data_IF_995844921826
#
_entry.id   IF_995844921826
#
_cell.length_a   1.000
_cell.length_b   1.000
_cell.length_c   1.000
_cell.angle_alpha   90.00
_cell.angle_beta   90.00
_cell.angle_gamma   90.00
#
_symmetry.space_group_name_H-M   'P 1'
#
loop_
_entity.id
_entity.type
_entity.pdbx_description
1 polymer ?
#
# COMPACT_ATOMS: atom_id res chain seq x y z
N UNK A 1 15.24 48.99 3.55
CA UNK A 1 14.89 49.73 5.25
C UNK A 1 13.45 49.82 5.41
N UNK A 2 12.99 48.33 5.93
CA UNK A 2 11.85 49.02 6.47
C UNK A 2 11.47 48.01 7.16
N UNK A 3 11.34 48.39 8.73
CA UNK A 3 11.64 47.71 9.62
C UNK A 3 10.33 47.24 10.53
N UNK A 4 10.21 45.87 10.83
CA UNK A 4 9.89 45.11 11.42
C UNK A 4 9.24 45.22 12.98
N UNK A 5 7.63 45.06 13.01
CA UNK A 5 6.94 45.76 14.19
C UNK A 5 6.97 44.50 14.60
N UNK A 6 7.54 44.41 16.09
CA UNK A 6 6.64 43.09 16.97
C UNK A 6 5.59 43.85 17.79
N UNK A 7 4.88 43.17 17.89
CA UNK A 7 3.86 43.05 19.03
C UNK A 7 3.77 41.75 19.71
N UNK A 8 3.47 42.11 21.13
CA UNK A 8 3.94 41.62 22.43
C UNK A 8 2.62 40.37 22.55
N UNK A 9 2.94 39.44 22.95
CA UNK A 9 2.33 38.04 23.45
C UNK A 9 1.67 38.78 25.19
N UNK A 10 0.34 38.54 25.42
CA UNK A 10 0.01 38.82 26.67
C UNK A 10 -0.10 37.44 27.39
N UNK A 11 0.54 36.99 28.30
CA UNK A 11 0.60 36.00 29.37
C UNK A 11 -0.50 36.11 30.17
N UNK A 12 -2.07 35.45 30.06
CA UNK A 12 -3.13 35.46 30.93
C UNK A 12 -2.30 34.08 32.11
N UNK A 13 -2.66 34.27 33.13
CA UNK A 13 -2.36 33.58 34.17
C UNK A 13 -3.72 32.61 35.00
N UNK A 14 -3.19 31.96 35.42
CA UNK A 14 -3.61 30.24 35.69
C UNK A 14 -4.95 30.83 37.03
N UNK A 15 -5.84 30.14 36.64
CA UNK A 15 -6.49 29.61 38.27
C UNK A 15 -7.03 28.11 38.57
N UNK A 16 -6.28 27.95 39.39
CA UNK A 16 -6.04 26.35 40.09
C UNK A 16 -7.68 26.00 40.63
N UNK A 17 -8.09 24.84 40.57
CA UNK A 17 -9.73 24.64 40.47
C UNK A 17 -9.10 23.20 41.62
N UNK A 18 -9.12 22.70 42.46
CA UNK A 18 -9.03 21.66 43.25
C UNK A 18 -10.40 20.50 43.18
N UNK A 19 -10.98 19.60 42.48
CA UNK A 19 -11.62 18.84 43.77
C UNK A 19 -11.27 17.48 43.91
N UNK A 20 -11.52 17.63 45.03
CA UNK A 20 -11.31 16.19 45.72
C UNK A 20 -11.94 15.20 45.37
N UNK A 21 -11.68 13.66 45.24
CA UNK A 21 -12.50 12.65 44.74
C UNK A 21 -12.18 11.45 45.96
N UNK A 22 -13.64 11.48 46.46
CA UNK A 22 -13.78 10.42 48.03
C UNK A 22 -13.29 9.60 47.29
N UNK A 23 -12.46 8.03 47.76
CA UNK A 23 -12.53 6.50 47.62
C UNK A 23 -13.19 6.44 48.92
N UNK A 24 -14.30 5.35 48.96
CA UNK A 24 -14.87 4.34 49.57
C UNK A 24 -13.98 3.26 50.09
N UNK A 25 -13.52 3.14 51.00
CA UNK A 25 -13.09 1.54 50.78
C UNK A 25 -13.94 1.03 51.86
N UNK A 26 -14.58 -0.24 51.33
CA UNK A 26 -15.49 -1.31 51.99
C UNK A 26 -14.34 -2.75 52.55
N UNK A 27 -13.97 -2.73 53.92
CA UNK A 27 -13.35 -4.23 54.37
C UNK A 27 -14.89 -5.08 54.42
N UNK A 28 -14.36 -6.48 54.41
CA UNK A 28 -14.77 -7.43 54.88
C UNK A 28 -14.45 -8.62 54.70
N UNK A 29 -13.97 -9.71 55.21
CA UNK A 29 -13.68 -9.63 56.79
C UNK A 29 -13.14 -11.60 56.84
N UNK A 30 -12.51 -11.50 57.77
CA UNK A 30 -12.15 -12.71 58.44
C UNK A 30 -12.49 -13.85 58.16
N UNK A 31 -11.49 -15.07 57.81
CA UNK A 31 -12.19 -16.26 58.46
C UNK A 31 -10.67 -17.14 58.76
N UNK A 32 -9.89 -16.98 60.03
CA UNK A 32 -8.93 -18.16 60.22
C UNK A 32 -8.93 -19.94 60.68
N UNK A 33 -8.23 -20.51 60.22
CA UNK A 33 -7.94 -21.40 61.44
C UNK A 33 -6.57 -22.75 60.43
N UNK A 34 -5.17 -22.60 61.03
CA UNK A 34 -4.93 -23.12 61.81
C UNK A 34 -3.75 -24.20 61.00
N UNK A 35 -2.40 -23.73 61.25
CA UNK A 35 -1.17 -24.92 61.46
C UNK A 35 -1.62 -26.20 62.36
N UNK A 36 -1.53 -27.27 62.31
CA UNK A 36 0.29 -27.55 62.56
C UNK A 36 0.77 -28.70 62.28
N UNK A 37 2.13 -28.36 62.33
CA UNK A 37 2.83 -30.18 62.65
C UNK A 37 3.99 -30.25 62.14
N UNK A 38 5.55 -30.10 62.42
CA UNK A 38 6.53 -30.59 62.03
C UNK A 38 6.82 -32.01 62.01
N UNK A 39 7.82 -32.52 61.14
CA UNK A 39 8.03 -33.73 60.86
C UNK A 39 9.16 -33.57 60.20
N UNK A 40 10.57 -34.32 60.66
CA UNK A 40 12.01 -33.88 59.99
C UNK A 40 12.12 -35.10 59.06
N UNK A 41 13.13 -34.21 58.14
CA UNK A 41 14.11 -34.59 57.07
C UNK A 41 14.66 -35.34 57.32
N UNK A 42 14.60 -36.67 56.56
CA UNK A 42 15.80 -38.32 56.66
C UNK A 42 16.75 -37.18 55.45
N UNK A 43 17.97 -37.28 55.91
CA UNK A 43 19.18 -37.57 55.17
C UNK A 43 19.84 -39.24 54.44
N UNK A 44 19.74 -38.66 53.32
CA UNK A 44 19.73 -39.78 52.32
C UNK A 44 20.96 -39.47 50.81
N UNK A 45 22.44 -39.47 51.35
CA UNK A 45 23.39 -39.18 50.61
C UNK A 45 23.19 -40.17 49.17
N UNK A 46 22.29 -40.08 48.15
CA UNK A 46 22.31 -41.15 47.04
C UNK A 46 22.64 -40.25 45.87
N UNK A 47 23.81 -40.48 45.85
CA UNK A 47 24.95 -40.26 44.23
C UNK A 47 23.76 -40.69 43.37
N UNK A 48 23.34 -39.67 42.15
CA UNK A 48 22.45 -40.28 41.05
C UNK A 48 23.67 -39.91 40.23
N UNK A 49 23.99 -41.41 39.47
CA UNK A 49 25.24 -41.64 38.39
C UNK A 49 24.08 -41.00 36.90
N UNK A 50 24.85 -39.92 36.76
CA UNK A 50 24.61 -40.04 35.19
C UNK A 50 24.68 -40.95 34.17
N UNK A 51 24.05 -41.17 33.52
CA UNK A 51 24.07 -42.09 32.18
C UNK A 51 25.38 -41.43 31.28
N UNK A 52 26.11 -42.39 30.68
CA UNK A 52 27.64 -42.02 30.23
C UNK A 52 26.89 -40.86 29.03
N UNK A 53 28.13 -39.93 28.64
CA UNK A 53 27.79 -39.15 27.27
C UNK A 53 27.06 -39.08 26.22
N UNK A 54 25.66 -38.52 26.18
CA UNK A 54 24.50 -38.51 24.77
C UNK A 54 25.95 -37.86 24.12
N UNK A 55 26.80 -38.36 23.50
CA UNK A 55 27.44 -37.47 22.43
C UNK A 55 26.51 -36.64 21.16
N UNK A 56 26.65 -35.32 21.91
CA UNK A 56 25.54 -34.42 20.74
C UNK A 56 25.66 -34.72 19.16
N UNK A 57 24.50 -35.76 18.53
CA UNK A 57 24.74 -35.66 17.65
C UNK A 57 24.01 -34.38 17.10
N UNK A 58 25.01 -33.39 16.98
CA UNK A 58 24.88 -32.44 16.26
C UNK A 58 24.87 -32.62 14.77
N UNK A 59 23.37 -32.97 14.44
CA UNK A 59 23.22 -33.01 12.79
C UNK A 59 23.74 -31.54 12.42
N UNK A 60 24.15 -32.02 11.38
CA UNK A 60 24.78 -31.57 10.31
C UNK A 60 23.56 -30.61 9.66
N UNK A 61 23.21 -29.15 9.25
CA UNK A 61 22.30 -28.66 9.06
C UNK A 61 21.57 -29.31 7.89
N UNK A 62 20.36 -30.27 8.40
CA UNK A 62 19.77 -30.54 7.17
C UNK A 62 19.44 -29.07 5.93
N UNK A 63 20.17 -29.25 5.00
CA UNK A 63 20.24 -28.48 3.65
C UNK A 63 18.83 -27.76 3.45
N UNK A 64 17.64 -26.79 4.13
CA UNK A 64 16.89 -26.19 4.56
C UNK A 64 16.88 -25.61 3.21
N UNK A 65 16.62 -25.83 2.03
CA UNK A 65 15.71 -25.47 0.56
C UNK A 65 15.24 -23.88 0.97
N UNK A 66 15.10 -23.46 0.19
CA UNK A 66 14.64 -22.09 -0.18
C UNK A 66 13.38 -21.79 0.21
N UNK A 67 12.84 -21.49 1.99
CA UNK A 67 11.15 -21.40 2.02
C UNK A 67 10.74 -20.63 0.82
N UNK A 68 9.61 -21.01 0.80
CA UNK A 68 8.45 -21.25 -0.27
C UNK A 68 8.85 -21.95 -1.41
N UNK A 69 9.92 -22.67 -2.13
CA UNK A 69 10.73 -23.12 -3.10
C UNK A 69 10.33 -24.67 -2.96
N UNK A 70 9.76 -25.70 -3.76
CA UNK A 70 9.79 -26.85 -3.90
C UNK A 70 10.55 -27.37 -4.74
N UNK A 71 10.84 -28.68 -5.91
CA UNK A 71 11.19 -28.99 -6.68
C UNK A 71 9.69 -28.86 -7.82
N UNK A 72 8.37 -28.65 -7.66
CA UNK A 72 7.06 -28.56 -8.18
C UNK A 72 6.68 -26.81 -8.60
N UNK A 73 6.98 -26.27 -7.43
CA UNK A 73 6.42 -24.55 -6.79
C UNK A 73 7.16 -24.13 -6.05
N UNK A 74 6.54 -22.65 -6.42
CA UNK A 74 7.18 -21.25 -5.86
C UNK A 74 5.59 -20.88 -5.04
N UNK A 75 6.27 -20.68 -3.93
CA UNK A 75 5.02 -19.72 -2.77
C UNK A 75 5.09 -18.25 -2.40
N UNK A 76 4.12 -18.28 -3.22
CA UNK A 76 3.98 -16.34 -2.89
C UNK A 76 3.23 -15.94 -1.70
N UNK A 77 2.99 -14.73 -0.83
CA UNK A 77 1.92 -14.56 -0.19
C UNK A 77 1.27 -13.20 -0.66
N UNK A 78 0.12 -12.78 -0.20
CA UNK A 78 -0.50 -11.24 -0.38
C UNK A 78 -1.20 -11.59 1.06
N UNK A 79 -0.70 -10.10 1.89
CA UNK A 79 -1.62 -9.33 2.96
C UNK A 79 -2.37 -8.32 2.22
N UNK A 80 -3.48 -8.18 2.05
CA UNK A 80 -4.15 -7.11 1.23
C UNK A 80 -5.96 -7.14 2.11
N UNK A 81 -6.53 -5.78 1.48
CA UNK A 81 -7.68 -5.82 1.75
C UNK A 81 -9.11 -6.80 1.07
N UNK A 82 -9.07 -7.54 1.56
CA UNK A 82 -10.14 -8.51 0.93
C UNK A 82 -12.04 -8.15 1.25
N UNK A 83 -12.28 -7.38 2.76
CA UNK A 83 -13.10 -7.12 3.12
C UNK A 83 -12.93 -5.51 3.50
N UNK A 84 -14.38 -4.97 3.75
CA UNK A 84 -14.09 -3.42 4.37
C UNK A 84 -14.43 -2.33 3.23
N UNK A 85 -14.52 -1.44 3.49
CA UNK A 85 -14.29 -0.16 2.61
C UNK A 85 -13.14 -0.28 1.24
N UNK A 86 -11.96 -1.10 1.47
CA UNK A 86 -11.25 -0.55 0.54
C UNK A 86 -11.38 -2.21 -0.53
N UNK A 87 -11.70 -3.21 -0.29
CA UNK A 87 -12.09 -4.37 -1.03
C UNK A 87 -11.58 -4.54 -2.39
N UNK A 88 -11.84 -3.53 -2.60
CA UNK A 88 -11.99 -3.63 -4.77
C UNK A 88 -10.59 -3.44 -4.75
N UNK A 89 -9.27 -2.87 -4.15
CA UNK A 89 -8.17 -2.76 -4.26
C UNK A 89 -7.60 -3.79 -3.88
N UNK A 90 -7.78 -5.12 -2.95
CA UNK A 90 -7.15 -5.89 -2.71
C UNK A 90 -7.67 -7.16 -3.80
N UNK A 91 -8.74 -7.07 -3.82
CA UNK A 91 -9.79 -8.16 -5.09
C UNK A 91 -9.44 -8.17 -6.27
N UNK A 92 -8.80 -7.02 -6.69
CA UNK A 92 -8.48 -6.54 -7.97
C UNK A 92 -7.03 -6.74 -8.26
N UNK A 93 -6.01 -6.32 -7.49
CA UNK A 93 -4.71 -6.48 -7.52
C UNK A 93 -4.35 -8.52 -7.44
N UNK A 94 -5.54 -8.73 -6.37
CA UNK A 94 -5.21 -10.25 -6.33
C UNK A 94 -5.90 -11.17 -7.65
N UNK A 95 -6.86 -10.67 -8.49
CA UNK A 95 -7.20 -11.20 -9.75
C UNK A 95 -5.98 -10.98 -10.76
N UNK A 96 -5.26 -9.73 -10.93
CA UNK A 96 -4.57 -9.86 -12.18
C UNK A 96 -3.05 -10.22 -11.70
N UNK A 97 -2.32 -10.86 -10.35
CA UNK A 97 -1.51 -11.75 -9.92
C UNK A 97 -1.85 -12.77 -10.76
N UNK A 98 -3.26 -13.49 -9.95
CA UNK A 98 -3.51 -14.91 -10.32
C UNK A 98 -3.50 -15.02 -11.35
N UNK A 99 -3.84 -13.71 -12.38
CA UNK A 99 -3.96 -14.06 -14.03
C UNK A 99 -2.71 -14.01 -14.22
N UNK A 100 -1.53 -13.73 -13.89
CA UNK A 100 -0.28 -13.55 -14.53
C UNK A 100 0.57 -14.96 -14.13
N UNK A 101 0.31 -15.57 -13.41
CA UNK A 101 0.60 -17.33 -12.62
C UNK A 101 -0.08 -18.10 -13.36
N UNK A 102 -1.36 -17.98 -13.47
CA UNK A 102 -2.32 -19.25 -14.15
C UNK A 102 -1.69 -19.18 -15.43
N UNK A 103 -1.38 -17.93 -16.42
CA UNK A 103 -1.04 -18.08 -17.51
C UNK A 103 0.43 -18.40 -17.75
N UNK A 104 1.43 -18.44 -16.83
CA UNK A 104 2.73 -18.65 -16.58
C UNK A 104 2.53 -20.69 -16.68
N UNK A 105 1.87 -20.64 -15.63
CA UNK A 105 1.61 -22.53 -14.95
C UNK A 105 1.09 -22.90 -16.13
N UNK A 106 0.14 -22.64 -16.73
CA UNK A 106 -0.55 -23.28 -17.87
C UNK A 106 0.76 -24.16 -19.29
N UNK A 107 2.25 -23.36 -19.26
CA UNK A 107 3.50 -23.26 -19.74
C UNK A 107 4.14 -23.92 -19.07
N UNK A 108 3.70 -24.63 -17.94
CA UNK A 108 4.36 -25.69 -16.91
C UNK A 108 5.01 -24.80 -16.19
N UNK A 109 5.07 -23.63 -15.35
CA UNK A 109 5.43 -22.46 -14.25
C UNK A 109 7.26 -21.77 -14.99
N UNK A 110 7.49 -21.24 -13.94
CA UNK A 110 8.98 -21.24 -14.35
C UNK A 110 9.68 -22.24 -13.87
N UNK A 111 11.29 -22.44 -14.77
CA UNK A 111 11.95 -23.64 -14.30
C UNK A 111 11.33 -24.76 -13.77
N UNK A 112 10.29 -24.98 -14.06
CA UNK A 112 9.22 -26.50 -14.13
C UNK A 112 8.53 -26.73 -12.60
N UNK A 113 8.50 -24.96 -11.96
CA UNK A 113 7.48 -25.26 -10.53
C UNK A 113 6.69 -24.26 -10.68
N UNK A 114 5.61 -24.40 -10.40
CA UNK A 114 4.46 -23.96 -10.85
C UNK A 114 4.29 -22.50 -9.75
N UNK A 115 3.78 -21.40 -9.81
CA UNK A 115 3.40 -20.36 -9.23
C UNK A 115 1.91 -20.04 -8.39
N UNK A 116 2.39 -20.22 -7.22
CA UNK A 116 0.97 -20.34 -6.31
C UNK A 116 0.85 -18.81 -5.30
N UNK A 117 -0.17 -18.64 -4.81
CA UNK A 117 -0.23 -17.28 -4.57
C UNK A 117 -1.62 -17.55 -2.71
N UNK A 118 -0.88 -17.55 -1.70
CA UNK A 118 -1.67 -17.59 -0.45
C UNK A 118 -1.97 -15.76 -0.22
N UNK A 119 -2.93 -15.84 0.21
CA UNK A 119 -3.62 -14.39 0.57
C UNK A 119 -4.82 -14.72 1.96
N UNK A 120 -4.19 -13.67 2.55
CA UNK A 120 -4.97 -13.13 3.57
C UNK A 120 -5.07 -11.53 4.06
N UNK A 121 -6.34 -11.83 4.25
CA UNK A 121 -7.16 -10.18 4.22
C UNK A 121 -7.01 -9.38 5.79
N UNK A 122 -6.52 -8.00 5.77
CA UNK A 122 -5.92 -7.25 6.44
C UNK A 122 -6.87 -6.54 6.61
N UNK A 123 -8.56 -6.08 6.29
CA UNK A 123 -9.25 -5.26 6.09
C UNK A 123 -8.77 -3.71 6.19
N UNK A 124 -7.43 -3.71 5.00
CA UNK A 124 -6.36 -2.59 5.32
C UNK A 124 -6.66 -1.81 6.53
N UNK A 125 -6.35 -2.80 7.32
CA UNK A 125 -5.58 -2.48 9.09
C UNK A 125 -4.27 -3.02 9.06
N UNK A 126 -3.61 -2.17 9.75
CA UNK A 126 -2.15 -2.00 10.05
C UNK A 126 -1.49 -3.32 10.92
N UNK A 127 -2.13 -3.70 12.35
CA UNK A 127 -1.95 -4.43 12.87
C UNK A 127 -2.16 -5.32 12.43
N UNK A 128 -3.49 -5.74 11.30
CA UNK A 128 -3.67 -7.07 10.85
C UNK A 128 -3.08 -7.49 9.50
N UNK A 129 -2.14 -6.24 8.87
CA UNK A 129 -1.10 -6.71 7.80
C UNK A 129 0.17 -7.23 9.18
N UNK A 130 0.61 -6.73 9.67
CA UNK A 130 1.63 -7.34 10.75
C UNK A 130 1.59 -9.03 10.96
N UNK A 131 0.38 -9.24 11.68
CA UNK A 131 -0.08 -10.72 11.50
C UNK A 131 -0.02 -11.51 10.73
N UNK A 132 -0.90 -10.90 9.64
CA UNK A 132 -0.94 -11.31 8.01
C UNK A 132 0.92 -11.87 7.47
N UNK A 133 1.68 -11.09 7.63
CA UNK A 133 2.66 -10.63 7.50
C UNK A 133 3.83 -12.07 8.10
N UNK A 134 3.62 -12.26 9.21
CA UNK A 134 3.86 -13.29 10.18
C UNK A 134 3.73 -14.40 9.89
N UNK A 135 2.07 -14.62 9.98
CA UNK A 135 1.23 -15.98 9.28
C UNK A 135 2.46 -16.28 7.61
N UNK A 136 2.02 -15.49 7.03
CA UNK A 136 2.85 -15.91 5.72
C UNK A 136 4.07 -16.06 5.70
N UNK A 137 5.00 -15.57 6.37
CA UNK A 137 6.62 -15.85 6.29
C UNK A 137 6.55 -17.27 6.85
N UNK A 138 5.75 -16.92 8.74
CA UNK A 138 6.17 -18.14 9.25
C UNK A 138 5.74 -19.17 9.38
N UNK A 139 4.49 -19.19 9.02
CA UNK A 139 3.51 -20.16 9.24
C UNK A 139 3.29 -20.96 7.72
N UNK A 140 2.74 -20.22 6.36
CA UNK A 140 3.00 -20.87 5.25
C UNK A 140 4.33 -21.05 4.37
N UNK A 141 5.58 -20.17 5.07
CA UNK A 141 6.77 -20.07 4.36
C UNK A 141 6.80 -20.46 2.90
N UNK A 142 6.21 -18.81 2.86
CA UNK A 142 6.55 -17.75 1.62
C UNK A 142 7.48 -17.77 0.91
N UNK A 143 8.13 -17.74 -0.22
CA UNK A 143 9.28 -17.58 -0.88
C UNK A 143 9.43 -15.57 -0.93
N UNK A 144 8.48 -14.76 -1.20
CA UNK A 144 7.74 -13.68 -1.22
C UNK A 144 6.53 -13.32 -1.14
N UNK A 145 6.34 -11.95 -0.46
CA UNK A 145 5.13 -10.78 -0.23
C UNK A 145 4.98 -10.49 -1.59
N UNK A 146 3.96 -10.16 -2.28
CA UNK A 146 3.60 -9.69 -3.31
C UNK A 146 2.17 -9.24 -3.38
N UNK A 147 2.25 -7.56 -4.32
CA UNK A 147 1.13 -7.00 -4.01
C UNK A 147 0.23 -6.77 -2.94
N UNK A 148 0.86 -6.44 -1.85
CA UNK A 148 0.16 -5.70 -0.47
C UNK A 148 -0.35 -4.12 -0.58
N UNK A 149 -1.68 -4.57 0.01
CA UNK A 149 -2.47 -3.01 -0.69
C UNK A 149 -2.39 -2.14 0.76
N UNK A 150 -1.79 -0.65 0.27
CA UNK A 150 -1.45 0.20 1.06
C UNK A 150 -0.69 0.73 1.50
N UNK A 151 -0.40 2.07 1.70
CA UNK A 151 0.60 2.66 2.69
C UNK A 151 0.94 2.56 4.09
N UNK A 152 -0.61 2.53 4.86
CA UNK A 152 -0.31 2.09 6.37
C UNK A 152 -0.18 0.55 6.41
N UNK A 153 -0.78 -0.48 6.00
CA UNK A 153 -0.38 -1.86 5.87
C UNK A 153 0.67 -2.03 5.61
N UNK A 154 1.57 -1.46 4.78
CA UNK A 154 3.05 -1.91 4.19
C UNK A 154 4.08 -1.11 4.93
N UNK A 155 3.73 0.12 5.67
CA UNK A 155 4.55 0.51 6.39
C UNK A 155 4.85 -0.15 7.86
N UNK A 156 3.62 -1.17 8.07
CA UNK A 156 3.47 -2.25 9.16
C UNK A 156 4.15 -3.61 8.95
N UNK A 157 3.99 -3.79 7.36
CA UNK A 157 4.40 -5.46 7.48
C UNK A 157 5.87 -5.00 6.78
N UNK A 158 6.35 -4.39 5.97
CA UNK A 158 7.62 -4.07 5.71
C UNK A 158 8.95 -4.61 6.86
N UNK A 159 8.87 -4.18 8.04
CA UNK A 159 9.87 -4.14 9.08
C UNK A 159 9.78 -5.71 9.04
N UNK A 160 8.66 -6.70 9.69
CA UNK A 160 8.85 -8.17 9.48
C UNK A 160 9.12 -8.93 8.64
N UNK A 161 8.99 -8.25 6.84
CA UNK A 161 9.62 -8.67 5.48
C UNK A 161 11.03 -9.00 5.65
N UNK A 162 11.99 -7.08 6.14
CA UNK A 162 12.98 -7.12 6.35
C UNK A 162 13.61 -7.80 7.11
N UNK A 163 13.19 -7.85 8.24
CA UNK A 163 13.62 -8.92 9.15
C UNK A 163 13.88 -10.37 8.70
N UNK A 164 13.36 -11.03 7.93
CA UNK A 164 13.04 -12.33 7.72
C UNK A 164 14.04 -12.25 6.26
N UNK A 165 14.49 -11.42 5.57
CA UNK A 165 14.87 -11.23 4.81
C UNK A 165 13.79 -11.76 3.30
N UNK A 166 12.67 -11.88 3.65
CA UNK A 166 12.04 -11.77 2.15
C UNK A 166 11.52 -10.58 1.33
N UNK A 167 11.54 -11.16 0.21
CA UNK A 167 10.67 -10.13 -0.62
C UNK A 167 10.07 -9.85 -1.04
N UNK A 168 9.56 -8.11 -1.01
CA UNK A 168 8.28 -7.46 -0.81
C UNK A 168 8.40 -6.76 -2.32
N UNK A 169 7.51 -7.12 -2.81
CA UNK A 169 7.61 -7.50 -4.30
C UNK A 169 5.92 -6.58 -4.32
N UNK A 170 5.89 -5.46 -5.17
CA UNK A 170 5.04 -4.37 -5.92
C UNK A 170 3.90 -4.21 -4.99
N UNK A 171 4.11 -3.24 -3.97
CA UNK A 171 2.99 -2.57 -3.02
C UNK A 171 2.27 -1.99 -3.69
N UNK A 172 0.92 -2.05 -3.51
CA UNK A 172 -0.52 -1.16 -3.90
C UNK A 172 0.06 0.00 -3.15
N UNK A 173 1.32 0.70 -3.34
CA UNK A 173 1.45 2.04 -2.88
C UNK A 173 2.63 3.02 -3.50
N UNK A 174 2.58 4.29 -3.67
CA UNK A 174 3.69 5.12 -4.45
C UNK A 174 3.92 6.04 -3.29
N UNK A 175 4.16 5.27 -2.06
CA UNK A 175 4.81 6.35 -0.22
C UNK A 175 6.32 6.36 -0.96
N UNK A 176 6.94 7.29 -0.39
CA UNK A 176 8.12 7.35 -0.93
C UNK A 176 9.14 7.04 0.20
N UNK A 177 8.33 6.37 1.63
CA UNK A 177 9.14 5.54 2.35
C UNK A 177 10.01 4.26 1.84
N UNK A 178 9.16 3.57 0.67
CA UNK A 178 8.97 2.12 0.22
C UNK A 178 10.43 2.79 -0.91
N UNK A 179 10.81 3.89 -1.45
CA UNK A 179 11.85 4.05 -2.01
C UNK A 179 12.99 4.35 -1.70
N UNK A 180 13.57 4.23 -0.17
CA UNK A 180 14.94 4.03 0.37
C UNK A 180 15.40 2.74 0.19
N UNK A 181 16.01 2.11 -0.87
CA UNK A 181 16.78 1.06 -1.60
C UNK A 181 17.75 0.61 0.04
N UNK A 182 18.39 1.60 0.17
CA UNK A 182 19.32 1.22 1.24
C UNK A 182 18.81 0.83 2.17
N UNK A 183 17.69 1.36 3.20
CA UNK A 183 17.28 0.94 4.27
C UNK A 183 16.12 -0.50 3.87
N UNK A 184 15.17 -0.29 2.93
CA UNK A 184 14.64 -1.42 2.43
C UNK A 184 15.33 -2.14 1.09
N UNK A 185 15.94 -3.00 1.10
CA UNK A 185 17.31 -3.20 -0.23
C UNK A 185 16.27 -4.70 -0.65
N UNK A 186 15.22 -4.81 0.41
CA UNK A 186 14.02 -6.35 -0.02
C UNK A 186 12.68 -5.70 -0.91
N UNK A 187 12.78 -4.40 -0.64
CA UNK A 187 11.39 -4.08 -1.41
C UNK A 187 11.66 -3.98 -2.72
N UNK A 188 10.95 -4.05 -3.81
CA UNK A 188 10.49 -4.10 -5.28
C UNK A 188 9.64 -3.17 -5.28
N UNK A 189 9.61 -1.87 -6.06
CA UNK A 189 8.45 -0.96 -6.38
C UNK A 189 8.39 -1.19 -7.75
N UNK A 190 7.19 -1.42 -8.39
CA UNK A 190 6.75 -1.14 -9.56
C UNK A 190 6.18 0.07 -10.10
N UNK A 191 5.63 0.66 -9.63
CA UNK A 191 4.91 2.17 -9.87
C UNK A 191 5.64 3.62 -9.16
N UNK A 192 5.28 4.27 -10.34
CA UNK A 192 5.67 5.93 -9.92
C UNK A 192 5.15 6.26 -8.10
N UNK A 193 6.08 7.06 -7.86
CA UNK A 193 5.85 7.87 -6.19
C UNK A 193 4.43 8.92 -6.17
N UNK A 194 3.99 8.71 -5.03
CA UNK A 194 3.14 9.99 -5.20
C UNK A 194 3.79 11.20 -5.03
N UNK A 195 4.75 11.49 -4.79
CA UNK A 195 5.26 12.19 -5.15
C UNK A 195 5.71 12.66 -6.64
N UNK A 196 5.47 12.12 -7.95
CA UNK A 196 5.71 12.26 -8.94
C UNK A 196 4.47 12.44 -9.28
N UNK A 197 3.50 11.27 -9.40
CA UNK A 197 2.04 11.82 -9.69
C UNK A 197 1.05 13.02 -8.75
N UNK A 198 2.08 13.52 -7.51
CA UNK A 198 1.40 15.09 -7.06
C UNK A 198 2.29 15.89 -7.46
N UNK A 199 3.68 16.16 -8.36
CA UNK A 199 4.21 16.80 -9.13
C UNK A 199 3.31 17.34 -10.08
N UNK A 200 2.74 16.01 -11.20
CA UNK A 200 2.45 16.28 -12.57
C UNK A 200 0.56 16.93 -11.89
N UNK A 201 0.40 16.62 -10.80
CA UNK A 201 -1.19 17.41 -10.29
C UNK A 201 -0.92 18.47 -10.18
N UNK A 202 -0.07 19.02 -9.96
CA UNK A 202 -0.37 20.56 -9.34
C UNK A 202 0.89 21.08 -10.68
N UNK A 203 1.33 20.40 -11.49
CA UNK A 203 2.32 21.09 -12.55
C UNK A 203 0.79 21.32 -13.32
N UNK A 204 -0.44 20.34 -14.14
CA UNK A 204 -1.12 20.13 -14.98
C UNK A 204 -2.18 21.02 -14.34
N UNK A 205 -2.74 21.29 -13.47
CA UNK A 205 -3.39 22.21 -12.25
C UNK A 205 -3.56 23.73 -12.90
N UNK A 206 -1.75 23.81 -13.04
CA UNK A 206 -1.33 25.24 -13.36
C UNK A 206 -1.33 25.41 -14.74
N UNK A 207 -0.48 24.73 -15.33
CA UNK A 207 -0.15 24.83 -16.91
C UNK A 207 -1.22 24.65 -17.73
N UNK A 208 -1.89 23.76 -17.63
CA UNK A 208 -3.38 23.79 -18.24
C UNK A 208 -4.47 24.25 -18.41
N UNK A 209 -4.81 24.57 -17.09
CA UNK A 209 -6.17 25.53 -16.57
C UNK A 209 -5.86 26.67 -15.58
N UNK A 210 -4.51 26.56 -15.78
CA UNK A 210 -4.20 28.27 -15.01
C UNK A 210 -5.04 28.53 -13.50
N UNK A 211 -5.06 27.18 -13.00
CA UNK A 211 -5.65 27.29 -11.06
C UNK A 211 -4.98 27.10 -10.85
N UNK A 212 -4.49 27.89 -9.50
CA UNK A 212 -3.96 28.97 -8.59
C UNK A 212 -4.47 28.11 -6.87
N UNK A 213 -5.71 28.19 -6.95
CA UNK A 213 -5.99 28.06 -5.67
C UNK A 213 -6.71 26.36 -5.25
N UNK A 214 -5.53 25.54 -4.90
CA UNK A 214 -5.34 24.15 -4.60
C UNK A 214 -5.86 24.01 -3.18
N UNK A 215 -6.85 22.91 -2.91
CA UNK A 215 -7.02 22.30 -1.87
C UNK A 215 -6.50 20.93 -1.63
N UNK A 216 -6.80 20.20 -0.35
CA UNK A 216 -6.19 18.59 -0.23
C UNK A 216 -7.35 18.08 0.75
N UNK A 217 -7.85 17.03 0.24
CA UNK A 217 -8.66 16.10 0.98
C UNK A 217 -7.91 15.12 1.14
N UNK A 218 -7.10 14.69 2.81
CA UNK A 218 -6.54 13.43 2.12
C UNK A 218 -6.89 12.46 3.76
N UNK A 219 -6.67 11.37 3.83
CA UNK A 219 -6.79 10.06 4.62
C UNK A 219 -6.10 10.48 5.93
N UNK A 220 -6.32 10.94 7.06
CA UNK A 220 -5.38 10.88 8.28
C UNK A 220 -4.68 9.93 9.23
N UNK A 221 -3.71 9.12 7.93
CA UNK A 221 -2.56 8.33 8.28
C UNK A 221 -1.54 8.48 7.50
N UNK A 222 -0.46 7.41 7.70
CA UNK A 222 0.79 7.77 6.32
C UNK A 222 0.32 7.27 4.98
N UNK A 223 -0.98 7.31 4.44
CA UNK A 223 -1.08 7.15 3.25
C UNK A 223 -1.09 8.41 2.67
N UNK A 224 -2.68 9.11 3.36
CA UNK A 224 -3.01 10.52 3.46
C UNK A 224 -1.69 11.73 3.24
N UNK A 225 -1.12 11.76 4.41
CA UNK A 225 0.28 12.32 4.53
C UNK A 225 1.27 12.29 3.67
N UNK A 226 1.23 10.99 2.93
CA UNK A 226 2.52 10.59 1.59
C UNK A 226 1.80 11.58 0.83
N UNK A 227 0.66 11.58 0.48
CA UNK A 227 0.19 12.37 -0.87
C UNK A 227 0.17 13.98 -0.48
N UNK A 228 -0.37 14.51 0.74
CA UNK A 228 -0.66 16.00 1.18
C UNK A 228 0.98 16.69 0.96
N UNK A 229 2.15 15.88 1.58
CA UNK A 229 3.02 16.41 1.94
C UNK A 229 3.98 16.70 0.08
N UNK A 230 3.46 15.13 -0.66
CA UNK A 230 4.09 15.49 -2.51
C UNK A 230 3.34 16.72 -2.53
N UNK A 231 2.05 17.11 -2.51
CA UNK A 231 1.50 17.81 -3.00
C UNK A 231 1.68 19.55 -2.25
N UNK A 232 2.48 19.70 -1.28
CA UNK A 232 2.71 20.58 -0.37
C UNK A 232 4.38 21.11 -1.01
N UNK A 233 4.95 20.15 -0.86
CA UNK A 233 6.19 19.80 -2.00
C UNK A 233 6.37 20.26 -3.60
N UNK A 234 5.22 20.32 -4.27
CA UNK A 234 5.00 20.62 -5.28
C UNK A 234 4.37 21.77 -5.48
N UNK A 235 3.46 22.49 -4.35
CA UNK A 235 3.70 24.00 -4.64
C UNK A 235 4.54 24.67 -3.95
N UNK A 236 5.39 24.27 -2.79
CA UNK A 236 6.52 24.95 -2.87
C UNK A 236 7.59 25.49 -3.60
N UNK A 237 8.07 24.08 -4.73
CA UNK A 237 8.70 24.41 -5.71
C UNK A 237 8.28 25.74 -6.70
N UNK A 238 6.93 26.40 -6.33
CA UNK A 238 5.97 27.48 -7.20
C UNK A 238 5.70 28.75 -6.35
N UNK A 239 6.30 28.79 -5.48
CA UNK A 239 5.87 30.10 -4.69
C UNK A 239 4.69 29.94 -4.68
N UNK A 240 4.20 28.66 -4.35
CA UNK A 240 2.09 28.75 -3.85
C UNK A 240 1.83 27.84 -2.47
N UNK A 241 1.23 29.08 -1.87
CA UNK A 241 0.14 28.29 -0.88
C UNK A 241 -0.50 27.41 -0.98
N UNK A 242 -0.91 26.38 -0.27
CA UNK A 242 -2.47 25.35 -0.12
C UNK A 242 -3.42 26.72 0.15
N UNK A 243 -4.88 26.32 -0.25
CA UNK A 243 -6.14 27.15 -0.16
C UNK A 243 -6.84 26.61 0.96
N UNK A 244 -6.91 25.55 0.87
CA UNK A 244 -7.33 24.25 2.49
C UNK A 244 -6.96 23.10 2.54
N UNK A 245 -7.09 22.29 3.47
CA UNK A 245 -6.93 21.16 4.03
C UNK A 245 -7.86 21.14 4.69
N UNK A 246 -8.20 19.70 4.20
CA UNK A 246 -9.18 18.39 5.11
C UNK A 246 -8.72 17.42 5.15
N UNK A 247 -8.79 16.51 6.42
CA UNK A 247 -8.42 14.99 6.18
C UNK A 247 -10.17 14.33 7.35
N UNK A 248 -9.94 13.24 6.92
CA UNK A 248 -11.10 12.09 7.06
C UNK A 248 -10.22 10.90 7.41
N UNK A 249 -11.07 10.40 9.05
CA UNK A 249 -10.26 8.73 9.09
C UNK A 249 -10.18 7.41 8.34
N UNK A 250 -8.71 6.64 8.19
CA UNK A 250 -9.23 5.56 7.45
C UNK A 250 -10.65 4.59 7.63
N UNK A 251 -10.67 3.94 6.52
CA UNK A 251 -12.14 3.17 6.67
C UNK A 251 -13.32 4.02 6.57
N UNK A 252 -13.60 5.44 6.50
CA UNK A 252 -15.25 5.88 6.87
C UNK A 252 -15.34 6.71 5.56
N UNK A 253 -16.44 7.20 5.26
CA UNK A 253 -16.79 8.16 4.86
C UNK A 253 -17.14 10.00 5.40
N UNK A 254 -16.86 10.05 6.99
CA UNK A 254 -16.79 10.69 7.30
C UNK A 254 -16.24 12.36 7.17
N UNK A 255 -16.81 12.75 6.02
CA UNK A 255 -15.53 13.98 4.83
C UNK A 255 -16.46 15.17 5.46
N UNK A 256 -17.42 15.27 5.73
CA UNK A 256 -18.19 16.43 5.67
C UNK A 256 -18.34 18.10 6.61
N UNK A 257 -17.39 17.38 7.33
CA UNK A 257 -16.71 18.54 7.73
C UNK A 257 -15.21 19.04 7.66
N UNK A 258 -14.71 18.63 6.40
CA UNK A 258 -13.53 18.64 5.63
C UNK A 258 -14.10 19.33 4.58
N UNK A 259 -14.70 19.03 4.03
CA UNK A 259 -15.28 19.42 2.86
C UNK A 259 -15.73 20.41 2.74
N UNK A 260 -16.81 20.63 4.26
CA UNK A 260 -17.38 22.38 4.46
C UNK A 260 -16.36 23.02 4.41
N UNK A 261 -14.82 22.69 5.28
CA UNK A 261 -13.95 23.63 5.54
C UNK A 261 -13.14 24.07 4.09
N UNK A 262 -12.80 23.44 3.53
CA UNK A 262 -12.55 23.44 1.90
C UNK A 262 -13.21 24.40 1.30
N UNK A 263 -14.42 24.16 1.61
CA UNK A 263 -15.58 24.91 0.63
C UNK A 263 -15.56 26.20 0.85
N UNK A 264 -15.55 26.81 2.47
CA UNK A 264 -15.40 28.28 2.68
C UNK A 264 -14.18 28.70 2.14
N UNK A 265 -13.48 28.63 1.43
CA UNK A 265 -11.81 28.73 1.14
C UNK A 265 -12.14 29.07 -0.37
N UNK A 266 -13.03 28.73 -1.13
CA UNK A 266 -13.76 29.16 -2.66
C UNK A 266 -11.92 28.42 -3.35
N UNK A 267 -12.10 27.41 -3.33
CA UNK A 267 -10.87 26.45 -4.30
C UNK A 267 -11.26 26.30 -5.55
N UNK A 268 -10.22 26.24 -6.53
CA UNK A 268 -10.69 26.20 -8.02
C UNK A 268 -10.65 24.65 -8.16
N UNK A 269 -9.84 23.97 -7.38
CA UNK A 269 -9.36 22.17 -7.55
C UNK A 269 -9.15 21.90 -6.13
N UNK A 270 -10.01 20.46 -5.64
CA UNK A 270 -9.29 19.49 -4.66
C UNK A 270 -8.67 18.35 -5.21
N UNK A 271 -7.50 18.13 -4.71
CA UNK A 271 -6.80 16.95 -4.77
C UNK A 271 -7.29 15.95 -3.78
N UNK A 272 -7.93 14.64 -3.85
CA UNK A 272 -8.11 13.79 -3.12
C UNK A 272 -7.16 12.42 -2.82
N UNK A 273 -6.60 12.94 -1.65
CA UNK A 273 -5.54 11.53 -1.28
C UNK A 273 -6.59 10.32 -0.52
N UNK A 274 -6.96 9.57 -1.33
CA UNK A 274 -8.08 8.80 -0.66
C UNK A 274 -8.53 7.40 -1.29
N UNK A 275 -8.83 6.54 -1.15
CA UNK A 275 -9.52 5.45 -1.56
C UNK A 275 -11.30 5.97 -2.02
N UNK A 276 -11.41 4.80 -2.99
CA UNK A 276 -12.76 5.63 -4.07
C UNK A 276 -14.29 5.19 -3.04
N UNK A 277 -14.40 5.20 -1.46
CA UNK A 277 -15.51 5.17 -0.62
C UNK A 277 -15.39 6.64 -0.18
N UNK A 278 -14.86 7.22 0.36
CA UNK A 278 -14.61 8.76 0.85
C UNK A 278 -13.94 9.77 -0.57
N UNK A 279 -13.87 9.09 -1.64
CA UNK A 279 -13.66 10.16 -2.87
C UNK A 279 -14.72 10.45 -3.20
N UNK A 280 -15.51 9.03 -3.49
CA UNK A 280 -16.61 9.48 -4.18
C UNK A 280 -17.98 10.32 -3.03
N UNK A 281 -17.94 10.06 -1.52
CA UNK A 281 -18.35 10.97 -1.11
C UNK A 281 -18.43 12.29 -1.03
N UNK A 282 -17.11 12.68 -1.20
CA UNK A 282 -16.93 14.15 -1.17
C UNK A 282 -17.13 14.83 -2.26
N UNK A 283 -16.59 14.33 -3.73
CA UNK A 283 -17.35 14.91 -4.92
C UNK A 283 -18.43 14.86 -5.31
N UNK A 284 -19.38 13.72 -4.68
CA UNK A 284 -20.79 13.63 -4.98
C UNK A 284 -21.43 14.50 -4.23
N UNK A 285 -21.29 14.75 -2.01
CA UNK A 285 -21.59 15.25 -2.26
C UNK A 285 -21.36 17.43 -2.19
N UNK A 286 -20.48 17.36 -2.57
CA UNK A 286 -19.71 18.61 -3.02
C UNK A 286 -20.93 18.87 -4.59
N UNK A 287 -21.01 18.00 -5.49
CA UNK A 287 -21.65 18.54 -6.33
C UNK A 287 -23.17 18.69 -5.86
N UNK A 288 -24.01 17.82 -5.22
CA UNK A 288 -25.02 17.86 -4.77
C UNK A 288 -25.46 19.30 -4.11
N UNK A 289 -24.63 20.45 -3.39
CA UNK A 289 -24.96 21.17 -2.68
C UNK A 289 -24.31 22.55 -3.51
N UNK A 290 -23.59 22.27 -4.94
CA UNK A 290 -23.23 23.10 -5.79
C UNK A 290 -21.77 23.86 -5.58
N UNK A 291 -20.97 22.83 -5.18
CA UNK A 291 -19.50 23.42 -4.95
C UNK A 291 -18.92 22.23 -5.99
N UNK A 292 -18.53 22.92 -7.14
CA UNK A 292 -17.77 22.19 -8.29
C UNK A 292 -16.55 22.54 -8.35
N UNK A 293 -15.47 22.68 -7.93
CA UNK A 293 -13.97 22.84 -8.63
C UNK A 293 -13.82 21.50 -9.44
N UNK A 294 -12.66 21.85 -9.91
CA UNK A 294 -11.88 20.62 -10.14
C UNK A 294 -11.69 19.46 -9.31
N UNK A 295 -11.94 17.82 -9.05
CA UNK A 295 -11.60 16.74 -8.43
C UNK A 295 -10.39 15.89 -9.52
N UNK A 296 -9.39 16.05 -8.28
CA UNK A 296 -8.39 14.54 -8.95
C UNK A 296 -8.30 14.21 -8.46
N UNK A 297 -7.77 12.92 -8.19
CA UNK A 297 -7.70 11.33 -7.75
C UNK A 297 -6.36 11.12 -7.50
N UNK A 298 -5.87 10.51 -7.09
CA UNK A 298 -4.21 10.08 -6.44
C UNK A 298 -4.71 8.47 -7.17
N UNK A 299 -4.03 7.66 -8.13
CA UNK A 299 -4.16 6.22 -8.44
C UNK A 299 -4.37 5.35 -7.78
N UNK A 300 -4.31 5.31 -6.45
CA UNK A 300 -4.59 4.81 -5.28
C UNK A 300 -6.26 4.31 -4.80
N UNK A 301 -6.81 5.51 -5.52
CA UNK A 301 -8.17 5.62 -5.43
C UNK A 301 -9.45 4.17 -5.93
N UNK A 302 -8.27 3.76 -6.89
CA UNK A 302 -9.04 2.66 -7.40
C UNK A 302 -10.52 2.89 -8.60
N UNK A 303 -9.77 3.08 -9.59
CA UNK A 303 -10.84 3.94 -10.52
C UNK A 303 -11.94 2.96 -10.85
N UNK A 304 -12.19 1.85 -11.07
CA UNK A 304 -13.37 1.73 -11.23
C UNK A 304 -14.70 1.56 -10.52
N UNK A 305 -14.03 1.63 -9.44
CA UNK A 305 -14.67 1.54 -8.26
C UNK A 305 -15.58 2.79 -7.80
N UNK A 306 -14.32 3.57 -7.91
CA UNK A 306 -14.72 5.19 -7.89
C UNK A 306 -16.16 5.30 -8.99
N UNK A 307 -15.46 5.09 -10.28
CA UNK A 307 -16.71 5.79 -11.27
C UNK A 307 -17.90 5.03 -11.17
N UNK A 308 -18.01 3.63 -10.77
CA UNK A 308 -19.50 3.17 -9.98
C UNK A 308 -19.87 3.58 -9.13
N UNK A 309 -19.23 4.21 -8.15
CA UNK A 309 -19.85 4.75 -6.64
C UNK A 309 -20.49 6.58 -7.40
N UNK A 310 -19.73 6.75 -8.10
CA UNK A 310 -19.88 8.47 -8.85
C UNK A 310 -21.33 8.54 -9.89
N UNK A 311 -21.22 7.18 -10.35
CA UNK A 311 -22.46 7.41 -11.53
C UNK A 311 -22.40 8.50 -12.14
N UNK A 312 -23.24 9.56 -12.50
CA UNK A 312 -23.62 10.30 -13.44
C UNK A 312 -22.33 11.74 -12.41
N UNK A 313 -22.49 11.64 -11.26
CA UNK A 313 -21.28 12.86 -10.83
C UNK A 313 -20.30 12.70 -10.63
N UNK A 314 -19.77 11.67 -11.60
CA UNK A 314 -17.85 11.37 -12.11
C UNK A 314 -17.72 12.38 -13.56
N UNK A 315 -18.82 12.46 -13.91
CA UNK A 315 -18.27 13.02 -15.04
C UNK A 315 -17.54 14.51 -14.58
N UNK A 316 -16.06 14.98 -15.77
CA UNK A 316 -15.06 15.58 -15.17
C UNK A 316 -14.43 15.52 -14.06
N UNK A 317 -14.12 13.83 -12.94
CA UNK A 317 -13.71 13.45 -12.44
C UNK A 317 -11.90 13.22 -13.20
N UNK A 318 -10.76 13.81 -12.35
CA UNK A 318 -9.51 13.49 -12.87
C UNK A 318 -8.81 12.43 -11.93
N UNK A 319 -8.52 11.50 -12.63
CA UNK A 319 -7.41 10.41 -11.99
C UNK A 319 -6.06 10.28 -12.24
N UNK A 320 -4.90 10.48 -11.77
CA UNK A 320 -3.43 9.76 -12.39
C UNK A 320 -3.56 8.69 -12.38
N UNK A 321 -2.81 8.02 -13.34
CA UNK A 321 -2.64 5.92 -13.77
C UNK A 321 -1.07 6.00 -13.46
N UNK A 322 -0.75 4.77 -13.12
CA UNK A 322 0.83 4.37 -12.75
C UNK A 322 1.37 3.38 -14.06
N UNK A 323 0.25 3.09 -14.02
CA UNK A 323 0.48 1.93 -15.39
C UNK A 323 -0.58 2.11 -16.51
N UNK A 324 0.17 1.55 -17.69
CA UNK A 324 -1.05 1.86 -19.02
C UNK A 324 -2.30 1.54 -18.99
N UNK A 325 -2.86 2.22 -20.09
CA UNK A 325 -4.47 2.14 -19.78
C UNK A 325 -5.00 0.88 -19.82
N UNK A 326 -5.64 0.20 -19.39
CA UNK A 326 -5.71 -0.86 -19.13
C UNK A 326 -6.53 -1.66 -20.44
N UNK A 327 -7.13 -1.04 -21.27
CA UNK A 327 -7.75 -1.68 -22.32
C UNK A 327 -7.67 -1.25 -23.86
N UNK A 328 -6.20 -0.76 -23.63
CA UNK A 328 -5.32 -0.64 -25.19
C UNK A 328 -4.24 -1.54 -25.12
N UNK A 329 -5.20 -2.25 -25.70
CA UNK A 329 -4.76 -3.79 -26.40
C UNK A 329 -3.60 -2.90 -27.36
N UNK A 330 -3.94 -2.57 -27.88
CA UNK A 330 -2.32 -1.80 -28.47
C UNK A 330 -0.92 -1.68 -27.98
N UNK A 331 -0.84 -1.64 -26.72
CA UNK A 331 0.19 -1.97 -25.83
C UNK A 331 0.23 -3.85 -25.54
N UNK A 332 1.28 -4.56 -25.87
CA UNK A 332 1.44 -5.80 -26.09
C UNK A 332 1.05 -7.11 -24.58
N UNK A 333 1.79 -5.95 -23.47
CA UNK A 333 1.58 -6.92 -22.35
C UNK A 333 0.05 -6.49 -21.97
N UNK A 334 -1.13 -5.20 -22.49
CA UNK A 334 -2.34 -4.79 -22.06
C UNK A 334 -2.84 -5.92 -22.13
N UNK A 335 -2.87 -6.24 -23.93
CA UNK A 335 -3.34 -7.28 -24.85
C UNK A 335 -3.11 -8.86 -24.15
N UNK A 336 -2.10 -9.23 -23.37
CA UNK A 336 -1.98 -10.19 -22.86
C UNK A 336 -2.81 -10.27 -21.39
N UNK A 337 -2.72 -9.60 -20.72
CA UNK A 337 -3.34 -9.16 -19.42
C UNK A 337 -5.12 -9.37 -19.84
N UNK A 338 -5.54 -8.68 -21.27
CA UNK A 338 -6.82 -8.79 -21.82
C UNK A 338 -7.05 -10.51 -21.63
N UNK A 339 -6.52 -10.85 -22.19
CA UNK A 339 -6.37 -12.40 -22.48
C UNK A 339 -6.45 -13.05 -21.46
N UNK A 340 -5.98 -12.89 -20.52
CA UNK A 340 -5.05 -13.90 -19.14
C UNK A 340 -6.80 -13.36 -17.90
N UNK A 341 -7.03 -12.33 -18.27
CA UNK A 341 -7.83 -11.90 -17.25
C UNK A 341 -9.16 -12.79 -17.60
N UNK A 342 -9.79 -12.70 -19.16
CA UNK A 342 -10.75 -13.51 -20.10
C UNK A 342 -10.81 -15.01 -19.51
N UNK A 343 -9.66 -15.74 -19.80
CA UNK A 343 -9.38 -16.77 -19.10
C UNK A 343 -9.46 -17.68 -17.98
N UNK A 344 -8.51 -16.95 -16.84
CA UNK A 344 -8.46 -17.39 -15.75
C UNK A 344 -9.29 -16.23 -14.87
N UNK A 345 -9.75 -15.23 -14.84
CA UNK A 345 -10.50 -14.65 -13.95
C UNK A 345 -11.74 -13.92 -14.77
N UNK A 346 -12.57 -14.49 -15.27
CA UNK A 346 -13.43 -14.16 -15.67
C UNK A 346 -14.96 -13.31 -15.64
N UNK A 347 -15.09 -13.16 -14.40
CA UNK A 347 -15.43 -11.75 -13.38
C UNK A 347 -14.80 -10.85 -12.59
N UNK A 348 -13.78 -10.66 -13.21
CA UNK A 348 -12.89 -9.53 -12.88
C UNK A 348 -13.30 -8.80 -14.22
N UNK A 349 -13.01 -7.33 -13.95
CA UNK A 349 -13.55 -6.16 -14.62
C UNK A 349 -12.34 -5.60 -15.16
N UNK A 350 -11.84 -5.40 -16.28
CA UNK A 350 -10.72 -4.98 -16.70
C UNK A 350 -10.58 -3.59 -15.91
N UNK A 351 -9.36 -3.30 -15.64
CA UNK A 351 -8.75 -2.00 -14.34
C UNK A 351 -7.56 -1.75 -14.25
N UNK A 352 -7.32 -0.53 -14.31
CA UNK A 352 -5.92 -0.21 -13.74
C UNK A 352 -5.40 -1.17 -12.48
N UNK A 353 -6.36 -1.46 -11.45
CA UNK A 353 -5.83 -2.24 -9.96
C UNK A 353 -5.25 -3.48 -10.40
N UNK A 354 -6.16 -4.21 -11.25
CA UNK A 354 -5.94 -5.42 -12.10
C UNK A 354 -4.70 -5.51 -12.91
N UNK A 355 -4.56 -4.56 -13.77
CA UNK A 355 -3.30 -4.52 -14.90
C UNK A 355 -1.85 -4.28 -13.30
N UNK A 356 -2.31 -3.58 -12.26
CA UNK A 356 -0.93 -3.04 -12.09
C UNK A 356 -0.51 -4.77 -11.44
N UNK A 357 -1.64 -5.54 -10.82
CA UNK A 357 -1.36 -6.90 -10.39
C UNK A 357 -1.03 -7.75 -11.24
N UNK A 358 -1.43 -7.83 -12.18
CA UNK A 358 -1.01 -8.48 -13.56
C UNK A 358 0.47 -8.37 -13.81
N UNK A 359 0.94 -6.80 -13.80
CA UNK A 359 2.42 -6.45 -14.13
C UNK A 359 3.07 -7.03 -12.85
N UNK A 360 2.83 -6.83 -11.71
CA UNK A 360 3.28 -7.48 -10.32
C UNK A 360 3.73 -9.12 -10.78
N UNK A 361 2.90 -9.29 -11.28
CA UNK A 361 3.09 -11.32 -11.13
C UNK A 361 4.10 -11.24 -12.70
N UNK A 362 3.61 -10.45 -13.49
CA UNK A 362 4.65 -10.75 -14.92
C UNK A 362 5.96 -10.21 -14.28
N UNK A 363 6.34 -9.31 -13.86
CA UNK A 363 7.83 -8.40 -12.80
C UNK A 363 8.45 -9.69 -12.20
N UNK A 364 7.55 -10.88 -10.81
CA UNK A 364 8.12 -11.54 -10.36
C UNK A 364 8.57 -12.80 -11.21
N UNK A 365 7.52 -13.01 -12.16
CA UNK A 365 7.88 -14.07 -13.26
C UNK A 365 9.21 -13.92 -14.06
N UNK A 366 9.58 -12.84 -14.62
CA UNK A 366 10.71 -11.98 -15.02
C UNK A 366 11.56 -12.05 -14.52
N UNK A 367 11.85 -11.82 -12.99
CA UNK A 367 13.08 -12.00 -12.13
C UNK A 367 13.50 -13.54 -11.25
N UNK A 368 12.38 -14.20 -11.56
CA UNK A 368 12.21 -15.68 -11.53
C UNK A 368 12.66 -16.25 -12.68
N UNK A 369 12.87 -16.51 -13.70
CA UNK A 369 13.82 -16.67 -15.32
C UNK A 369 14.86 -16.11 -14.96
N UNK A 370 15.23 -15.01 -14.99
CA UNK A 370 16.33 -14.35 -14.69
C UNK A 370 17.54 -15.37 -13.74
N UNK A 371 16.58 -15.53 -12.34
CA UNK A 371 17.45 -16.09 -11.84
C UNK A 371 18.21 -17.64 -12.20
N UNK A 372 17.39 -18.16 -13.13
CA UNK A 372 17.71 -19.41 -13.16
C UNK A 372 17.14 -20.76 -12.33
N UNK A 373 17.46 -21.89 -12.37
CA UNK A 373 16.86 -23.12 -11.61
C UNK A 373 17.22 -23.17 -9.98
N UNK A 374 18.40 -22.61 -10.10
CA UNK A 374 18.70 -22.25 -8.48
C UNK A 374 18.19 -20.87 -7.91
N UNK A 375 16.88 -20.87 -7.42
CA UNK A 375 16.28 -19.85 -7.59
C UNK A 375 16.29 -19.63 -5.99
N UNK A 376 16.63 -18.09 -5.25
CA UNK A 376 17.09 -17.81 -3.93
C UNK A 376 16.67 -16.53 -3.59
N UNK A 377 16.30 -15.84 -2.81
CA UNK A 377 15.71 -14.74 -2.19
C UNK A 377 16.63 -13.50 -2.54
N UNK A 378 17.90 -14.03 -2.34
CA UNK A 378 19.32 -13.45 -2.57
C UNK A 378 19.02 -12.87 -4.24
N UNK A 379 19.11 -14.14 -5.01
CA UNK A 379 18.96 -13.64 -6.83
C UNK A 379 18.24 -13.07 -6.91
N UNK A 380 16.65 -13.18 -6.36
CA UNK A 380 15.58 -12.29 -6.71
C UNK A 380 15.93 -10.82 -6.37
N UNK A 381 16.23 -10.35 -5.32
CA UNK A 381 17.25 -8.99 -4.78
C UNK A 381 18.04 -8.60 -5.84
N UNK A 382 18.70 -9.28 -5.88
CA UNK A 382 20.44 -8.78 -6.61
C UNK A 382 20.15 -8.49 -7.89
N UNK A 383 19.33 -9.35 -8.85
CA UNK A 383 19.24 -9.55 -10.20
C UNK A 383 18.11 -8.15 -10.18
N UNK A 384 17.86 -7.34 -9.11
CA UNK A 384 17.08 -6.17 -9.80
C UNK A 384 18.16 -4.92 -9.47
N UNK A 385 18.76 -4.81 -8.35
CA UNK A 385 19.43 -3.78 -7.92
C UNK A 385 20.90 -4.25 -7.81
N UNK A 386 21.78 -4.98 -8.47
CA UNK A 386 23.30 -4.90 -8.13
C UNK A 386 24.08 -4.06 -9.07
N UNK A 387 23.11 -3.68 -10.31
CA UNK A 387 23.27 -3.24 -11.21
C UNK A 387 21.95 -2.80 -12.38
N UNK A 388 22.25 -1.33 -13.16
CA UNK A 388 21.29 -1.05 -14.21
C UNK A 388 20.61 -2.17 -14.65
N UNK A 389 19.38 -2.36 -14.24
CA UNK A 389 18.62 -3.37 -15.15
C UNK A 389 17.14 -2.91 -15.31
N UNK A 390 17.13 -3.03 -16.74
CA UNK A 390 15.70 -3.38 -17.44
C UNK A 390 14.86 -4.62 -17.85
N UNK A 391 13.70 -4.67 -17.00
CA UNK A 391 12.68 -5.25 -17.18
C UNK A 391 11.82 -5.00 -18.22
N UNK A 392 11.74 -5.57 -19.55
CA UNK A 392 10.86 -4.59 -20.45
C UNK A 392 9.56 -6.19 -20.36
N UNK A 393 8.29 -5.82 -19.49
CA UNK A 393 7.05 -6.43 -19.61
C UNK A 393 6.53 -6.51 -20.98
N UNK A 394 6.96 -6.54 -21.95
CA UNK A 394 6.44 -6.50 -23.11
C UNK A 394 5.42 -4.94 -23.41
N UNK A 395 5.96 -4.26 -23.74
CA UNK A 395 5.76 -2.97 -23.72
C UNK A 395 5.34 -1.64 -22.64
N UNK A 396 6.00 -2.44 -21.33
CA UNK A 396 5.80 -1.63 -20.59
C UNK A 396 7.41 -1.91 -19.79
N UNK A 397 8.29 -1.06 -19.93
CA UNK A 397 9.34 -1.05 -19.13
C UNK A 397 9.84 -0.17 -17.86
N UNK A 398 10.25 -1.31 -17.25
CA UNK A 398 10.70 -1.54 -15.58
C UNK A 398 12.30 -1.08 -15.67
N UNK A 399 12.95 0.15 -14.94
CA UNK A 399 14.30 0.28 -14.58
C UNK A 399 14.65 0.25 -12.94
N UNK A 400 15.29 -0.42 -13.09
CA UNK A 400 15.89 -0.69 -11.57
C UNK A 400 17.72 -0.75 -11.48
N UNK A 401 18.50 -0.45 -10.24
CA UNK A 401 19.43 0.19 -9.85
C UNK A 401 19.59 -0.34 -8.67
N UNK A 402 21.21 -0.15 -8.89
CA UNK A 402 22.13 0.26 -7.10
C UNK A 402 21.76 1.24 -6.47
N UNK A 403 20.96 0.94 -5.60
CA UNK A 403 19.70 2.61 -4.06
C UNK A 403 18.73 2.69 -5.02
N UNK A 404 18.32 1.77 -6.04
CA UNK A 404 17.10 2.32 -6.87
C UNK A 404 15.82 1.09 -7.06
N UNK A 405 15.05 1.12 -6.03
CA UNK A 405 14.11 -0.11 -6.02
C UNK A 405 12.76 0.32 -6.76
N UNK A 406 12.65 1.63 -7.75
CA UNK A 406 11.29 1.89 -8.19
C UNK A 406 11.52 1.71 -9.92
N UNK A 407 10.81 0.91 -10.24
CA UNK A 407 10.90 0.20 -11.46
C UNK A 407 10.15 1.20 -12.96
N UNK A 408 9.38 2.33 -12.44
CA UNK A 408 8.71 3.37 -13.18
C UNK A 408 8.33 4.22 -12.43
N UNK A 409 8.80 5.63 -13.29
CA UNK A 409 8.20 6.80 -13.17
C UNK A 409 7.15 7.31 -13.69
N UNK A 410 6.58 7.01 -14.80
CA UNK A 410 5.48 6.84 -15.30
C UNK A 410 4.04 7.50 -15.07
N UNK A 411 3.46 8.36 -15.24
CA UNK A 411 2.57 9.27 -14.42
C UNK A 411 1.29 9.46 -16.06
N UNK A 412 0.67 9.25 -15.83
CA UNK A 412 -0.70 8.88 -17.02
C UNK A 412 -2.07 9.84 -16.33
N UNK A 413 -2.83 10.10 -17.35
CA UNK A 413 -3.89 11.01 -16.66
C UNK A 413 -5.28 10.02 -17.75
N UNK A 414 -6.45 10.33 -16.64
CA UNK A 414 -7.68 10.05 -17.15
C UNK A 414 -8.32 10.84 -16.67
N UNK A 415 -9.50 11.34 -17.30
CA UNK A 415 -11.02 11.59 -17.32
C UNK A 415 -11.76 10.76 -17.34
N UNK A 416 -13.01 11.15 -16.08
CA UNK A 416 -14.08 10.20 -16.41
C UNK A 416 -15.23 10.83 -17.01
N UNK A 417 -16.04 9.97 -18.12
CA UNK A 417 -16.44 10.51 -19.12
C UNK A 417 -18.19 10.23 -18.50
N UNK A 418 -18.96 10.74 -19.90
CA UNK A 418 -20.81 10.99 -19.41
C UNK A 418 -21.23 9.30 -19.66
N UNK A 419 -19.94 8.54 -20.35
CA UNK A 419 -20.26 6.82 -20.78
C UNK A 419 -20.00 5.75 -19.86
N UNK A 420 -19.41 6.88 -18.66
CA UNK A 420 -19.10 5.97 -17.21
C UNK A 420 -18.02 5.87 -17.33
N UNK A 421 -16.86 5.63 -17.93
CA UNK A 421 -15.68 5.06 -18.32
C UNK A 421 -14.59 6.75 -18.21
N UNK A 422 -13.92 5.67 -18.01
CA UNK A 422 -12.47 6.30 -17.81
C UNK A 422 -11.72 6.71 -19.51
N UNK A 423 -11.43 7.95 -19.71
CA UNK A 423 -10.60 8.01 -21.17
C UNK A 423 -8.94 8.37 -20.47
N UNK A 424 -8.25 8.18 -21.44
CA UNK A 424 -6.91 8.79 -21.66
C UNK A 424 -6.88 9.95 -21.63
N UNK A 425 -6.05 10.65 -21.53
CA UNK A 425 -6.34 12.20 -22.00
C UNK A 425 -4.50 13.01 -22.15
N UNK A 426 -4.41 13.76 -22.83
CA UNK A 426 -3.04 14.19 -22.51
C UNK A 426 -2.63 15.63 -21.56
N UNK A 427 -3.74 16.57 -21.90
CA UNK A 427 -4.29 17.89 -21.02
C UNK A 427 -5.30 17.41 -20.50
N UNK A 428 -5.63 18.58 -19.17
CA UNK A 428 -6.72 18.29 -18.37
C UNK A 428 -7.69 19.51 -19.13
N UNK A 429 -7.05 20.32 -19.77
CA UNK A 429 -8.36 21.08 -20.87
C UNK A 429 -9.09 20.22 -22.06
N UNK A 430 -8.50 18.92 -22.13
CA UNK A 430 -9.30 18.01 -22.73
C UNK A 430 -10.52 17.97 -22.59
N UNK A 431 -11.48 17.98 -20.82
CA UNK A 431 -11.91 18.05 -20.41
C UNK A 431 -13.21 19.02 -20.33
N UNK A 432 -12.93 19.91 -21.14
CA UNK A 432 -13.78 21.35 -20.73
C UNK A 432 -14.77 21.32 -22.06
#
# INVERSE_FOLDING_TARGET
MRQRRHLPIKRGSALRGASAVLVVLLFGGCTQSSDPGDAPAPSGSGGIELPPDVEDQVGTPQDQGVPGVTDDRILFGQSAAFSGPAQELGTNMRYGIRAAFAEVNERGGVHGRLLDLVTLDDAYEPEAAITNSQDLIYQNGVFALIGAVGTPTSRSATPVAKEAGVPYIAPFTGAGFLRDAVELGNVVNLRASYNQETEEMVKRLIEDLGITRISVLFQDDSFGRAGYNGVLAALDRRDMDLAAVGSYSRNTTAIKTAMLDIKLNNPEAVIIVGAYEPAAAMISWSKFINFNPVFINISFVGSNALAQKLGAYGVGVFVTQVVPFPTDDSVPVVAEYLAALETYAPRAVPGFVSLEGYLAGRLAIAVLERCGPDVSRQCFTEALQSQETEIDLNGFALRYGENDNQGSDSVFWTVLRADGRYHPIESLAEAR
#
